data_IF_403159498464
#
_entry.id   IF_403159498464
#
_cell.length_a   1.000
_cell.length_b   1.000
_cell.length_c   1.000
_cell.angle_alpha   90.00
_cell.angle_beta   90.00
_cell.angle_gamma   90.00
#
_symmetry.space_group_name_H-M   'P 1'
#
loop_
_entity.id
_entity.type
_entity.pdbx_description
1 polymer ?
#
# COMPACT_ATOMS: atom_id res chain seq x y z
N UNK A 1 -37.98 -22.53 -50.06
CA UNK A 1 -38.64 -21.25 -51.13
C UNK A 1 -37.66 -20.10 -50.19
N UNK A 2 -36.35 -19.11 -50.83
CA UNK A 2 -36.05 -17.76 -50.76
C UNK A 2 -34.98 -17.53 -49.48
N UNK A 3 -33.92 -17.36 -48.82
CA UNK A 3 -33.14 -16.95 -50.43
C UNK A 3 -31.76 -16.79 -49.16
N UNK A 4 -30.66 -16.99 -50.07
CA UNK A 4 -28.99 -16.48 -49.20
C UNK A 4 -29.34 -14.77 -49.14
N UNK A 5 -28.32 -14.42 -48.27
CA UNK A 5 -27.85 -12.89 -48.27
C UNK A 5 -26.54 -13.20 -47.85
N UNK A 6 -24.99 -13.11 -48.47
CA UNK A 6 -23.86 -12.69 -48.08
C UNK A 6 -23.71 -11.40 -47.66
N UNK A 7 -23.15 -10.97 -46.15
CA UNK A 7 -23.03 -10.36 -46.39
C UNK A 7 -21.35 -10.00 -45.54
N UNK A 8 -20.10 -9.93 -46.27
CA UNK A 8 -19.08 -9.90 -46.43
C UNK A 8 -18.56 -8.59 -45.16
N UNK A 9 -16.92 -8.60 -44.82
CA UNK A 9 -16.53 -7.80 -44.44
C UNK A 9 -17.00 -6.16 -43.93
N UNK A 10 -16.24 -5.39 -43.16
CA UNK A 10 -15.14 -4.95 -42.87
C UNK A 10 -14.75 -4.56 -41.29
N UNK A 11 -13.88 -4.94 -40.51
CA UNK A 11 -12.98 -4.24 -39.95
C UNK A 11 -12.44 -3.03 -39.98
N UNK A 12 -13.55 -2.17 -39.52
CA UNK A 12 -12.88 -0.85 -39.50
C UNK A 12 -11.96 -0.35 -38.24
N UNK A 13 -10.54 -0.93 -38.40
CA UNK A 13 -9.22 -0.46 -37.87
C UNK A 13 -8.93 1.27 -37.75
N UNK A 14 -9.93 1.89 -36.44
CA UNK A 14 -9.28 2.98 -36.54
C UNK A 14 -8.32 3.55 -36.76
N UNK A 15 -7.21 4.03 -37.56
CA UNK A 15 -5.60 4.45 -37.36
C UNK A 15 -6.42 5.92 -36.71
N UNK A 16 -5.90 6.33 -35.26
CA UNK A 16 -5.80 7.00 -34.80
C UNK A 16 -4.07 8.02 -35.88
N UNK A 17 -4.35 8.84 -36.60
CA UNK A 17 -3.39 9.87 -36.39
C UNK A 17 -2.95 10.78 -35.70
N UNK A 18 -1.88 10.46 -35.19
CA UNK A 18 -1.55 11.62 -34.18
C UNK A 18 -0.65 12.61 -34.88
N UNK A 19 -1.78 13.53 -35.21
CA UNK A 19 -1.04 15.07 -34.92
C UNK A 19 0.36 15.07 -34.48
N UNK A 20 1.39 14.92 -35.36
CA UNK A 20 2.85 15.47 -34.37
C UNK A 20 2.63 17.06 -34.22
N UNK A 21 2.29 17.52 -33.41
CA UNK A 21 2.21 19.00 -32.51
C UNK A 21 3.68 19.21 -32.42
N UNK A 22 3.81 20.41 -33.32
CA UNK A 22 4.66 20.87 -32.61
C UNK A 22 5.81 21.17 -31.22
N UNK A 23 6.74 20.43 -31.06
CA UNK A 23 6.97 20.60 -29.56
C UNK A 23 7.84 21.60 -29.51
N UNK A 24 7.48 22.47 -28.36
CA UNK A 24 8.06 23.40 -27.97
C UNK A 24 9.48 23.04 -27.56
N UNK A 25 10.48 23.92 -27.65
CA UNK A 25 11.87 23.55 -27.35
C UNK A 25 12.46 25.35 -26.82
N UNK A 26 12.37 24.71 -24.93
CA UNK A 26 13.02 25.61 -24.07
C UNK A 26 14.17 26.18 -24.24
N UNK A 27 15.22 25.90 -25.64
CA UNK A 27 16.75 26.11 -25.09
C UNK A 27 17.19 27.22 -26.18
N UNK A 28 18.27 28.30 -25.64
CA UNK A 28 18.58 29.43 -26.18
C UNK A 28 19.02 29.07 -27.44
N UNK A 29 18.35 30.12 -28.65
CA UNK A 29 18.89 29.79 -29.61
C UNK A 29 19.40 31.27 -30.33
N UNK A 30 20.34 30.90 -31.48
CA UNK A 30 20.81 32.22 -32.82
C UNK A 30 19.70 32.95 -32.67
N UNK A 31 19.56 34.16 -33.62
CA UNK A 31 18.54 34.68 -33.63
C UNK A 31 17.93 34.49 -35.25
N UNK A 32 18.53 33.42 -35.87
CA UNK A 32 17.55 32.79 -37.13
C UNK A 32 17.35 31.20 -36.59
N UNK A 33 17.34 31.55 -35.50
CA UNK A 33 16.68 30.11 -34.68
C UNK A 33 17.19 28.56 -35.13
N UNK A 34 18.22 28.81 -35.81
CA UNK A 34 18.68 27.83 -36.80
C UNK A 34 19.72 26.97 -35.41
N UNK A 35 20.30 27.02 -35.01
CA UNK A 35 21.64 26.60 -33.59
C UNK A 35 20.87 26.92 -32.33
N UNK A 36 21.50 25.91 -31.16
CA UNK A 36 21.16 25.99 -30.00
C UNK A 36 22.68 26.16 -29.62
N UNK A 37 22.82 27.16 -28.34
CA UNK A 37 23.81 27.77 -28.08
C UNK A 37 24.49 26.78 -27.34
N UNK A 38 25.72 26.16 -26.82
CA UNK A 38 26.19 25.26 -26.10
C UNK A 38 27.52 25.71 -25.22
N UNK A 39 27.73 24.89 -24.22
CA UNK A 39 28.27 25.45 -23.09
C UNK A 39 30.25 25.52 -23.85
N UNK A 40 31.09 26.03 -23.27
CA UNK A 40 32.62 26.56 -23.78
C UNK A 40 32.79 25.51 -24.18
N UNK A 41 32.91 24.29 -23.63
CA UNK A 41 33.33 22.73 -23.61
C UNK A 41 32.46 21.93 -24.65
N UNK A 42 31.31 22.85 -24.73
CA UNK A 42 30.19 21.99 -25.79
C UNK A 42 29.62 20.94 -25.50
N UNK A 43 29.60 20.67 -23.85
CA UNK A 43 28.91 19.43 -23.18
C UNK A 43 27.37 19.71 -23.47
N UNK A 44 27.59 20.94 -22.99
CA UNK A 44 25.81 20.83 -22.41
C UNK A 44 25.31 21.91 -23.17
N UNK A 45 24.18 22.32 -23.50
CA UNK A 45 23.39 23.30 -24.11
C UNK A 45 22.86 24.22 -23.82
N UNK A 46 22.23 25.85 -23.68
CA UNK A 46 22.00 26.87 -22.56
C UNK A 46 20.32 26.38 -22.96
N UNK A 47 19.59 26.65 -21.62
CA UNK A 47 18.44 26.52 -21.35
C UNK A 47 17.71 28.24 -20.73
N UNK A 48 16.28 27.84 -21.23
CA UNK A 48 15.56 29.40 -21.06
C UNK A 48 14.87 28.82 -19.56
N UNK A 49 14.33 29.83 -19.06
CA UNK A 49 13.20 29.46 -18.33
C UNK A 49 12.60 28.86 -17.71
N UNK A 50 11.78 28.55 -19.03
CA UNK A 50 10.82 26.99 -19.06
C UNK A 50 11.42 25.91 -19.38
N UNK A 51 12.44 25.54 -19.03
CA UNK A 51 13.13 24.72 -19.68
C UNK A 51 12.97 23.31 -19.44
N UNK A 52 12.55 22.36 -19.68
CA UNK A 52 12.32 21.16 -18.77
C UNK A 52 12.64 19.69 -20.06
N UNK A 53 13.29 18.13 -19.55
CA UNK A 53 13.95 17.35 -20.33
C UNK A 53 12.47 17.32 -21.67
N UNK A 54 11.66 17.17 -21.32
CA UNK A 54 10.71 16.81 -21.84
C UNK A 54 10.38 18.22 -23.57
N UNK A 55 11.12 19.19 -23.38
CA UNK A 55 11.44 20.42 -24.13
C UNK A 55 12.68 20.63 -24.44
N UNK A 56 13.81 19.71 -24.22
CA UNK A 56 15.35 19.72 -24.39
C UNK A 56 15.14 19.51 -26.36
N UNK A 57 16.09 20.58 -27.02
CA UNK A 57 16.31 20.47 -27.99
C UNK A 57 17.37 18.95 -28.37
N UNK A 58 17.05 18.83 -29.61
CA UNK A 58 17.36 16.81 -29.98
C UNK A 58 19.13 17.20 -30.28
N UNK A 59 19.86 16.27 -29.73
CA UNK A 59 20.91 16.50 -30.00
C UNK A 59 21.73 17.24 -28.37
N UNK A 60 21.37 17.76 -27.81
CA UNK A 60 21.73 18.52 -26.64
C UNK A 60 22.14 17.37 -25.15
N UNK A 61 22.58 18.01 -24.37
CA UNK A 61 22.39 17.63 -23.09
C UNK A 61 22.83 16.06 -22.73
N UNK A 62 23.84 15.07 -23.74
CA UNK A 62 23.76 13.69 -23.73
C UNK A 62 22.72 13.15 -23.45
N UNK A 63 22.00 13.19 -22.95
CA UNK A 63 20.50 12.21 -22.25
C UNK A 63 19.45 12.82 -22.92
N UNK A 64 19.24 12.37 -24.08
CA UNK A 64 17.87 12.50 -24.98
C UNK A 64 18.57 11.23 -25.76
N UNK A 65 18.63 9.57 -25.17
CA UNK A 65 18.80 8.23 -26.14
C UNK A 65 17.58 7.70 -25.57
N UNK A 66 16.46 8.11 -26.23
CA UNK A 66 15.02 7.22 -26.18
C UNK A 66 16.26 5.84 -26.10
N UNK A 67 15.79 5.03 -24.76
CA UNK A 67 15.89 3.50 -25.07
C UNK A 67 14.83 2.96 -25.85
N UNK A 68 15.54 2.76 -27.16
CA UNK A 68 14.92 1.75 -28.18
C UNK A 68 15.81 0.26 -27.61
N UNK A 69 14.40 -0.39 -27.90
CA UNK A 69 14.92 -1.98 -27.30
C UNK A 69 16.37 -2.70 -28.30
N UNK A 70 17.25 -3.43 -27.88
CA UNK A 70 18.39 -4.17 -28.33
C UNK A 70 18.21 -5.31 -28.44
N UNK A 71 17.90 -5.84 -29.84
CA UNK A 71 18.58 -7.56 -30.19
C UNK A 71 19.91 -7.69 -29.65
N UNK A 72 20.32 -9.03 -30.00
CA UNK A 72 21.03 -9.80 -28.84
C UNK A 72 22.39 -9.56 -29.70
N UNK A 73 23.53 -9.30 -29.86
CA UNK A 73 25.13 -9.63 -30.39
C UNK A 73 25.70 -10.69 -30.01
N UNK A 74 26.53 -11.44 -30.12
CA UNK A 74 27.20 -13.09 -29.63
C UNK A 74 28.07 -12.41 -28.75
N UNK A 75 27.97 -12.67 -27.54
CA UNK A 75 29.07 -12.57 -26.11
C UNK A 75 30.21 -13.69 -26.83
N UNK A 76 31.53 -12.52 -26.31
CA UNK A 76 32.70 -12.70 -25.75
C UNK A 76 32.70 -13.24 -24.38
N UNK A 77 33.58 -14.30 -24.14
CA UNK A 77 33.73 -15.07 -23.13
C UNK A 77 34.38 -14.07 -21.82
N UNK A 78 33.82 -14.47 -20.54
CA UNK A 78 33.72 -14.29 -19.51
C UNK A 78 34.89 -14.28 -18.68
N UNK A 79 35.42 -13.45 -18.08
CA UNK A 79 36.71 -13.43 -17.45
C UNK A 79 35.92 -13.63 -15.84
N UNK A 80 36.30 -14.39 -14.56
CA UNK A 80 35.87 -14.92 -13.55
C UNK A 80 35.61 -13.66 -13.14
N UNK A 81 34.30 -13.29 -12.42
CA UNK A 81 33.85 -12.08 -11.85
C UNK A 81 34.56 -12.48 -10.36
N UNK A 82 35.18 -11.59 -9.74
CA UNK A 82 35.45 -11.33 -8.12
C UNK A 82 33.95 -11.47 -7.66
N UNK A 83 34.02 -12.46 -6.27
CA UNK A 83 33.13 -12.92 -5.71
C UNK A 83 32.56 -11.64 -5.34
N UNK A 84 30.86 -12.07 -5.34
CA UNK A 84 30.28 -11.11 -4.77
C UNK A 84 30.66 -10.95 -3.46
N UNK A 85 30.15 -9.31 -3.23
CA UNK A 85 30.54 -9.08 -1.79
C UNK A 85 29.10 -8.87 -1.06
N UNK A 86 28.85 -9.18 -0.33
CA UNK A 86 27.87 -9.66 0.76
C UNK A 86 26.67 -8.67 0.94
N UNK A 87 25.44 -9.11 -0.23
CA UNK A 87 24.44 -8.64 -0.27
C UNK A 87 23.79 -7.96 0.79
N UNK A 88 23.75 -6.58 0.88
CA UNK A 88 22.85 -5.46 1.77
C UNK A 88 21.38 -6.08 1.43
N UNK A 89 21.37 -6.56 2.84
CA UNK A 89 19.44 -7.20 3.44
C UNK A 89 18.92 -6.15 2.83
N UNK A 90 18.29 -5.77 2.06
CA UNK A 90 16.71 -4.42 1.44
C UNK A 90 16.24 -4.40 2.88
N UNK A 91 15.78 -3.67 4.05
CA UNK A 91 14.72 -3.37 4.47
C UNK A 91 13.73 -4.16 4.32
N UNK A 92 13.09 -5.18 4.70
CA UNK A 92 11.82 -6.10 4.54
C UNK A 92 10.74 -4.82 4.49
N UNK A 93 9.41 -5.10 3.88
CA UNK A 93 8.32 -4.34 4.11
C UNK A 93 7.39 -4.60 5.14
N UNK A 94 6.55 -3.79 5.88
CA UNK A 94 6.15 -3.84 7.07
C UNK A 94 5.19 -5.16 6.81
N UNK A 95 5.53 -5.95 7.52
CA UNK A 95 3.93 -6.91 7.54
C UNK A 95 2.81 -6.63 8.47
N UNK A 96 1.78 -6.84 8.22
CA UNK A 96 0.92 -6.83 9.07
C UNK A 96 -0.35 -7.97 9.29
N UNK A 97 -0.45 -8.37 10.91
CA UNK A 97 -0.73 -9.53 11.07
C UNK A 97 -2.39 -9.21 12.03
N UNK A 98 -3.60 -9.82 11.05
CA UNK A 98 -4.74 -9.50 11.42
C UNK A 98 -5.43 -10.48 12.63
N UNK A 99 -5.23 -10.52 14.03
CA UNK A 99 -6.03 -11.74 14.76
C UNK A 99 -7.17 -11.11 15.47
N UNK A 100 -8.65 -12.09 15.38
CA UNK A 100 -9.74 -12.04 15.76
C UNK A 100 -9.65 -12.66 17.12
N UNK A 101 -10.57 -12.32 17.92
CA UNK A 101 -10.96 -13.07 19.28
C UNK A 101 -12.45 -12.44 19.26
N UNK A 102 -13.30 -13.65 20.15
CA UNK A 102 -14.62 -13.42 20.30
C UNK A 102 -14.74 -12.92 21.76
N UNK A 103 -15.52 -11.77 21.60
CA UNK A 103 -15.65 -10.90 22.75
C UNK A 103 -15.92 -11.69 24.09
N UNK A 104 -16.65 -12.98 24.30
CA UNK A 104 -17.11 -13.52 25.28
C UNK A 104 -16.04 -14.16 25.73
N UNK A 105 -14.94 -14.40 25.03
CA UNK A 105 -13.40 -14.75 25.79
C UNK A 105 -13.10 -13.65 26.44
N UNK A 106 -13.05 -12.54 26.07
CA UNK A 106 -12.41 -11.32 26.55
C UNK A 106 -13.20 -10.90 27.85
N UNK A 107 -14.41 -10.68 27.46
CA UNK A 107 -15.71 -9.80 28.44
C UNK A 107 -16.36 -10.62 28.92
N UNK A 108 -17.29 -10.65 29.80
CA UNK A 108 -18.64 -11.26 30.53
C UNK A 108 -19.61 -10.00 29.31
N UNK A 109 -21.01 -10.65 29.65
CA UNK A 109 -21.98 -10.05 28.82
C UNK A 109 -22.40 -8.58 29.19
N UNK A 110 -21.98 -7.70 28.26
CA UNK A 110 -22.58 -6.34 28.41
C UNK A 110 -21.55 -5.92 29.11
N UNK A 111 -19.99 -6.16 29.44
CA UNK A 111 -18.88 -5.61 30.43
C UNK A 111 -17.92 -5.14 29.19
N UNK A 112 -16.99 -4.27 29.95
CA UNK A 112 -15.63 -4.13 28.88
C UNK A 112 -14.82 -4.00 30.08
N UNK A 113 -15.08 -4.95 30.91
CA UNK A 113 -13.75 -5.50 32.10
C UNK A 113 -13.17 -6.34 31.41
N UNK A 114 -11.64 -6.91 31.19
CA UNK A 114 -10.80 -8.31 30.60
C UNK A 114 -11.44 -9.14 31.74
N UNK A 115 -11.62 -10.32 31.34
CA UNK A 115 -11.32 -11.52 32.04
C UNK A 115 -10.11 -12.04 32.36
N UNK A 116 -9.84 -12.83 32.92
CA UNK A 116 -8.43 -13.71 33.25
C UNK A 116 -8.43 -14.48 32.09
N UNK A 117 -9.36 -15.08 31.48
CA UNK A 117 -8.93 -15.46 29.74
C UNK A 117 -8.67 -14.98 28.57
N UNK A 118 -9.28 -13.77 28.80
CA UNK A 118 -9.10 -12.74 27.57
C UNK A 118 -7.46 -11.71 27.85
N UNK A 119 -6.94 -11.98 29.24
CA UNK A 119 -5.80 -11.32 29.77
C UNK A 119 -5.04 -12.19 29.25
N UNK A 120 -4.71 -13.48 29.43
CA UNK A 120 -4.02 -14.82 28.83
C UNK A 120 -3.72 -14.40 27.34
N UNK A 121 -4.98 -14.62 26.79
CA UNK A 121 -4.93 -14.35 24.93
C UNK A 121 -4.05 -13.28 24.63
N UNK A 122 -3.78 -12.41 25.61
CA UNK A 122 -3.25 -10.75 25.29
C UNK A 122 -1.64 -11.35 25.59
N UNK A 123 -1.87 -11.56 26.52
CA UNK A 123 -0.05 -12.16 27.00
C UNK A 123 0.81 -13.17 25.89
N UNK A 124 -0.08 -14.08 25.38
CA UNK A 124 0.22 -14.90 24.13
C UNK A 124 0.67 -13.79 22.75
N UNK A 125 -0.74 -13.19 22.39
CA UNK A 125 -0.30 -12.03 21.93
C UNK A 125 1.23 -11.29 21.76
N UNK A 126 1.36 -10.54 23.14
CA UNK A 126 2.37 -10.08 23.39
C UNK A 126 4.08 -10.39 23.35
N UNK A 127 3.38 -12.65 23.64
CA UNK A 127 4.57 -13.28 23.83
C UNK A 127 5.13 -13.31 22.02
N UNK A 128 3.92 -13.57 21.20
CA UNK A 128 4.26 -13.77 19.66
C UNK A 128 5.08 -13.11 18.92
N UNK A 129 4.82 -11.24 19.30
CA UNK A 129 4.98 -9.93 18.84
C UNK A 129 6.51 -9.40 19.39
N UNK A 130 7.02 -10.56 20.29
CA UNK A 130 8.44 -10.26 20.80
C UNK A 130 9.26 -10.77 19.57
N UNK A 131 10.15 -9.48 19.65
CA UNK A 131 11.21 -9.56 18.35
C UNK A 131 10.59 -8.98 16.93
N UNK A 132 9.40 -8.49 17.32
CA UNK A 132 9.05 -7.67 15.71
C UNK A 132 9.15 -6.47 16.42
N UNK A 133 10.01 -5.56 15.39
CA UNK A 133 10.03 -3.82 15.42
C UNK A 133 8.71 -3.82 15.19
N UNK A 134 7.55 -3.69 15.92
CA UNK A 134 6.39 -3.51 15.91
C UNK A 134 6.13 -2.00 15.61
N UNK A 135 5.19 -1.79 14.86
CA UNK A 135 4.95 -0.14 14.20
C UNK A 135 4.03 0.08 14.56
N UNK A 136 2.64 -0.43 15.14
CA UNK A 136 1.62 0.15 15.01
C UNK A 136 0.52 -1.65 15.71
N UNK A 137 -0.31 -1.01 16.91
CA UNK A 137 -1.61 -2.05 17.17
C UNK A 137 -2.47 -1.37 17.01
N UNK A 138 -3.45 -2.10 16.26
CA UNK A 138 -5.13 -1.62 16.13
C UNK A 138 -6.08 -2.45 16.58
N UNK A 139 -6.65 -2.03 18.13
CA UNK A 139 -7.66 -2.79 18.65
C UNK A 139 -9.31 -1.94 18.12
N UNK A 140 -9.96 -3.21 17.65
CA UNK A 140 -11.14 -2.45 16.73
C UNK A 140 -12.50 -3.30 17.76
N UNK A 141 -13.37 -2.61 18.30
CA UNK A 141 -14.22 -3.54 19.38
C UNK A 141 -15.22 -3.57 18.29
N UNK A 142 -16.21 -4.48 18.23
CA UNK A 142 -17.79 -4.54 17.28
C UNK A 142 -18.59 -5.59 18.61
N UNK A 143 -19.61 -5.19 18.10
CA UNK A 143 -20.79 -5.42 19.08
C UNK A 143 -22.22 -6.29 17.80
N UNK A 144 -23.08 -7.09 18.42
CA UNK A 144 -24.10 -7.36 17.96
C UNK A 144 -25.05 -6.55 17.91
N UNK A 145 -26.15 -6.59 16.80
CA UNK A 145 -27.30 -5.65 17.19
C UNK A 145 -27.97 -5.57 18.22
N UNK A 146 -27.90 -6.05 19.23
CA UNK A 146 -28.67 -5.94 20.53
C UNK A 146 -28.14 -4.55 21.19
N UNK A 147 -29.57 -3.92 21.28
CA UNK A 147 -29.46 -2.64 22.12
C UNK A 147 -29.69 -1.09 20.79
N UNK A 148 -29.24 0.10 21.50
CA UNK A 148 -28.97 0.56 20.57
C UNK A 148 -27.57 1.19 19.85
N UNK A 149 -27.67 1.84 18.53
CA UNK A 149 -26.35 2.15 17.79
C UNK A 149 -25.57 2.75 18.97
N UNK A 150 -26.14 3.83 19.07
CA UNK A 150 -25.18 4.71 20.38
C UNK A 150 -24.73 4.17 21.45
N UNK A 151 -25.64 3.11 22.20
CA UNK A 151 -24.91 2.42 22.98
C UNK A 151 -23.91 1.55 22.61
N UNK A 152 -23.77 0.60 21.40
CA UNK A 152 -22.80 -0.21 21.01
C UNK A 152 -22.03 0.14 20.42
N UNK A 153 -21.85 1.52 20.02
CA UNK A 153 -20.84 2.16 19.74
C UNK A 153 -19.98 2.66 20.87
N UNK A 154 -20.64 2.65 22.19
CA UNK A 154 -19.88 3.68 23.54
C UNK A 154 -19.65 1.81 24.28
N UNK A 155 -19.74 0.76 23.38
CA UNK A 155 -19.38 -0.56 24.41
C UNK A 155 -17.97 -0.91 23.75
N UNK A 156 -18.51 -0.93 22.26
CA UNK A 156 -17.09 -1.22 21.87
C UNK A 156 -15.87 -0.34 21.53
N UNK A 157 -16.05 0.90 22.00
CA UNK A 157 -15.16 1.96 22.17
C UNK A 157 -14.32 1.38 23.27
N UNK A 158 -15.09 1.17 24.64
CA UNK A 158 -14.51 0.90 25.62
C UNK A 158 -14.08 -0.28 25.86
N UNK A 159 -14.48 -1.47 25.06
CA UNK A 159 -13.77 -2.19 25.15
C UNK A 159 -12.08 -2.73 24.18
N UNK A 160 -12.07 -2.08 23.26
CA UNK A 160 -11.05 -1.59 22.63
C UNK A 160 -10.10 -0.77 23.73
N UNK A 161 -10.42 0.14 24.38
CA UNK A 161 -9.84 0.86 25.17
C UNK A 161 -9.30 -0.17 26.21
N UNK A 162 -10.24 -0.91 26.88
CA UNK A 162 -9.44 -1.54 27.87
C UNK A 162 -8.16 -3.06 27.58
N UNK A 163 -9.00 -3.22 26.10
CA UNK A 163 -7.39 -4.28 25.60
C UNK A 163 -6.37 -2.86 25.14
N UNK A 164 -6.24 -1.80 25.20
CA UNK A 164 -5.45 -0.96 24.93
C UNK A 164 -4.67 -0.80 26.73
N UNK A 165 -5.20 -0.44 27.69
CA UNK A 165 -4.61 -0.01 28.79
C UNK A 165 -4.12 -1.50 29.57
N UNK A 166 -4.49 -2.73 28.80
CA UNK A 166 -3.73 -4.32 29.21
C UNK A 166 -2.58 -4.36 28.40
N UNK A 167 -2.44 -3.91 27.23
CA UNK A 167 -1.33 -4.41 26.08
C UNK A 167 -0.19 -2.90 26.86
N UNK A 168 -0.82 -1.52 27.47
CA UNK A 168 0.50 -0.81 27.77
C UNK A 168 0.76 -1.29 29.03
N UNK A 169 0.25 -2.36 29.73
CA UNK A 169 0.44 -2.33 30.95
C UNK A 169 1.58 -3.61 31.14
N UNK A 170 1.53 -4.12 29.80
CA UNK A 170 2.24 -5.83 29.30
C UNK A 170 3.85 -4.51 28.80
N UNK A 171 3.97 -3.71 28.49
CA UNK A 171 5.24 -2.63 28.45
C UNK A 171 5.13 -2.48 26.44
N UNK A 172 3.75 -2.15 26.15
CA UNK A 172 4.23 -1.74 24.60
C UNK A 172 3.50 -0.17 24.68
N UNK A 173 4.05 0.29 24.23
CA UNK A 173 4.43 1.97 24.40
C UNK A 173 3.03 2.13 23.54
N UNK A 174 2.21 3.66 24.66
CA UNK A 174 1.16 3.84 24.60
C UNK A 174 0.63 4.49 22.79
N UNK A 175 1.44 5.22 22.62
CA UNK A 175 1.50 5.49 21.44
C UNK A 175 1.43 4.86 19.97
N UNK A 176 1.50 3.66 20.57
CA UNK A 176 1.49 3.01 19.39
C UNK A 176 0.20 1.81 19.14
N UNK A 177 -0.49 1.87 20.36
CA UNK A 177 -1.62 1.26 20.03
C UNK A 177 -2.66 2.12 20.25
N UNK A 178 -3.43 2.14 18.82
CA UNK A 178 -4.75 2.65 18.63
C UNK A 178 -6.12 2.10 18.52
N UNK A 179 -7.09 2.22 19.11
CA UNK A 179 -8.68 1.94 19.65
C UNK A 179 -9.54 2.50 18.55
N UNK A 180 -10.57 1.70 18.04
CA UNK A 180 -11.50 1.69 17.42
C UNK A 180 -12.86 1.62 18.03
N UNK A 181 -13.72 1.88 17.79
CA UNK A 181 -15.12 1.01 17.84
C UNK A 181 -16.11 0.90 16.81
N UNK A 182 -16.63 0.07 16.45
CA UNK A 182 -17.54 0.20 15.17
C UNK A 182 -19.12 -0.13 15.59
N UNK A 183 -19.15 -0.55 16.99
CA UNK A 183 -20.30 -0.94 17.14
C UNK A 183 -20.78 -2.37 16.46
N UNK A 184 -22.26 -1.78 16.09
CA UNK A 184 -22.52 -3.13 15.18
C UNK A 184 -22.57 -2.93 13.65
N UNK A 185 -22.00 -1.76 13.32
CA UNK A 185 -21.82 -0.83 11.70
C UNK A 185 -21.40 -2.28 11.11
N UNK A 186 -20.16 -3.48 11.03
CA UNK A 186 -19.28 -4.01 10.76
C UNK A 186 -19.83 -5.57 10.72
N UNK A 187 -21.24 -6.30 10.88
CA UNK A 187 -21.07 -7.57 11.04
C UNK A 187 -20.53 -8.49 10.00
N UNK A 188 -20.23 -9.43 10.74
CA UNK A 188 -19.00 -10.68 10.18
C UNK A 188 -20.29 -11.97 9.72
N UNK A 189 -21.39 -11.92 10.27
CA UNK A 189 -22.40 -13.05 10.10
C UNK A 189 -23.52 -12.41 10.52
N UNK A 190 -24.81 -13.08 10.44
CA UNK A 190 -26.21 -12.73 10.23
C UNK A 190 -26.69 -12.03 11.63
N UNK A 191 -26.97 -11.24 12.13
CA UNK A 191 -27.29 -10.71 13.46
C UNK A 191 -28.78 -10.96 14.04
N UNK A 192 -29.09 -11.71 12.19
CA UNK A 192 -30.68 -12.58 12.87
C UNK A 192 -30.45 -13.35 13.75
N UNK A 193 -29.66 -14.32 13.82
CA UNK A 193 -29.13 -16.00 14.33
C UNK A 193 -28.81 -15.25 15.51
N UNK A 194 -29.19 -16.39 16.83
CA UNK A 194 -27.86 -15.89 17.64
C UNK A 194 -26.48 -16.66 17.26
N UNK A 195 -26.50 -17.70 16.53
CA UNK A 195 -24.77 -17.85 16.38
C UNK A 195 -24.50 -16.84 15.48
N UNK A 196 -24.79 -16.22 14.72
CA UNK A 196 -24.29 -14.84 14.26
C UNK A 196 -23.55 -13.90 14.88
N UNK A 197 -24.74 -13.66 16.02
CA UNK A 197 -24.31 -12.41 16.87
C UNK A 197 -23.26 -12.84 17.39
N UNK A 198 -22.74 -13.94 17.95
CA UNK A 198 -22.26 -14.40 18.99
C UNK A 198 -20.90 -13.86 17.79
N UNK A 199 -21.01 -14.21 16.83
CA UNK A 199 -19.72 -14.50 15.94
C UNK A 199 -19.06 -12.88 15.81
N UNK A 200 -20.78 -11.48 15.89
CA UNK A 200 -20.45 -10.12 15.56
C UNK A 200 -19.56 -9.56 16.79
N UNK A 201 -19.87 -10.02 18.04
CA UNK A 201 -19.27 -9.81 19.09
C UNK A 201 -18.35 -10.43 19.16
N UNK A 202 -17.37 -9.33 18.92
CA UNK A 202 -15.76 -9.70 18.68
C UNK A 202 -14.91 -8.17 18.93
N UNK A 203 -13.71 -8.07 19.35
CA UNK A 203 -12.06 -7.93 18.80
C UNK A 203 -11.52 -7.89 18.48
N UNK A 204 -11.18 -7.19 17.13
CA UNK A 204 -9.95 -7.63 16.13
C UNK A 204 -9.16 -6.59 16.50
N UNK A 205 -7.88 -7.31 16.99
CA UNK A 205 -6.35 -6.97 17.08
C UNK A 205 -5.47 -6.91 15.81
N UNK A 206 -4.81 -5.97 15.28
CA UNK A 206 -4.22 -5.85 13.83
C UNK A 206 -2.81 -5.17 14.86
N UNK A 207 -2.00 -6.07 14.16
CA UNK A 207 -0.49 -5.68 14.28
C UNK A 207 0.36 -5.71 13.01
N UNK A 208 1.05 -4.54 13.38
CA UNK A 208 1.76 -4.08 12.05
C UNK A 208 3.46 -3.80 12.59
N UNK A 209 4.36 -4.59 11.78
CA UNK A 209 5.47 -4.31 11.88
C UNK A 209 6.50 -4.43 10.80
N UNK A 210 7.93 -4.66 11.37
CA UNK A 210 8.88 -5.45 10.43
C UNK A 210 9.56 -6.43 11.55
N UNK A 211 9.75 -7.64 10.86
CA UNK A 211 10.76 -8.76 11.84
C UNK A 211 11.99 -8.60 11.04
N UNK A 212 13.32 -8.72 11.68
CA UNK A 212 14.33 -8.72 11.17
C UNK A 212 14.74 -10.15 11.02
N UNK A 213 14.98 -11.02 9.84
CA UNK A 213 15.07 -11.95 9.91
C UNK A 213 16.83 -12.70 10.66
#
# INVERSE_FOLDING_TARGET
MKKLNKVAMLLASAALATAAGAQSVDNWRTADGALVWKTADQALCWRNANWTPATAAKGCDGAIVAQAAAAPAPAPAASPAPAPAPAVVAPQPPAATKVTYAADAFFDFDKSVLKPEGRAKLDDLVGKIKGINLEVIIAVGHTDSVGTDAYNQRLSVRRSEAVKAYLVSKGIERNRVYTEGKGEKQPVADNKTAEGRAKNRRVEIEVVGTRAN
#
